data_IF_048935252956
#
_entry.id   IF_048935252956
#
_cell.length_a   1.000
_cell.length_b   1.000
_cell.length_c   1.000
_cell.angle_alpha   90.00
_cell.angle_beta   90.00
_cell.angle_gamma   90.00
#
_symmetry.space_group_name_H-M   'P 1'
#
loop_
_entity.id
_entity.type
_entity.pdbx_description
1 polymer ?
#
# COMPACT_ATOMS: atom_id res chain seq x y z
N UNK A 1 39.18 5.61 -2.94
CA UNK A 1 38.36 5.06 -3.58
C UNK A 1 37.39 6.37 -3.50
N UNK A 2 37.05 6.75 -4.25
CA UNK A 2 35.68 8.27 -4.59
C UNK A 2 34.52 7.99 -3.62
N UNK A 3 33.82 8.33 -3.45
CA UNK A 3 32.33 8.46 -2.58
C UNK A 3 31.43 8.71 -4.05
N UNK A 4 31.40 7.95 -4.79
CA UNK A 4 30.41 8.42 -6.08
C UNK A 4 29.25 9.16 -5.08
N UNK A 5 29.09 10.04 -5.23
CA UNK A 5 27.94 10.65 -5.02
C UNK A 5 26.30 10.50 -5.08
N UNK A 6 26.19 10.40 -3.53
CA UNK A 6 24.59 8.93 -3.54
C UNK A 6 23.84 10.04 -4.41
N UNK A 7 23.35 9.57 -5.29
CA UNK A 7 21.74 10.34 -6.08
C UNK A 7 20.57 10.17 -4.93
N UNK A 8 19.83 10.84 -4.64
CA UNK A 8 18.70 11.25 -3.65
C UNK A 8 18.07 10.71 -3.76
N UNK A 9 16.86 10.06 -3.69
CA UNK A 9 15.10 9.84 -3.70
C UNK A 9 15.00 10.83 -4.82
N UNK A 10 14.12 10.97 -5.66
CA UNK A 10 13.55 11.80 -6.36
C UNK A 10 12.19 11.85 -5.76
N UNK A 11 11.66 12.74 -4.91
CA UNK A 11 10.93 12.79 -4.12
C UNK A 11 10.27 14.37 -4.09
N UNK A 12 10.50 14.94 -4.63
CA UNK A 12 9.68 16.34 -4.95
C UNK A 12 8.87 16.81 -5.91
N UNK A 13 8.23 15.34 -6.89
CA UNK A 13 7.18 15.30 -7.81
C UNK A 13 6.39 14.14 -7.20
N UNK A 14 4.91 13.61 -7.76
CA UNK A 14 4.27 12.74 -7.75
C UNK A 14 4.98 11.28 -8.35
N UNK A 15 5.05 9.97 -7.66
CA UNK A 15 5.89 9.14 -8.48
C UNK A 15 5.04 8.13 -9.39
N UNK A 16 5.54 8.34 -10.71
CA UNK A 16 4.63 7.17 -11.11
C UNK A 16 5.39 5.73 -11.10
N UNK A 17 4.70 4.95 -12.41
CA UNK A 17 5.69 3.61 -11.92
C UNK A 17 6.80 3.76 -12.52
N UNK A 18 7.18 4.68 -13.74
CA UNK A 18 8.86 5.00 -13.94
C UNK A 18 9.46 4.79 -13.29
N UNK A 19 9.21 6.62 -11.87
CA UNK A 19 10.30 7.02 -11.37
C UNK A 19 10.58 5.79 -9.89
N UNK A 20 9.30 4.98 -9.57
CA UNK A 20 9.00 4.16 -8.71
C UNK A 20 10.43 2.82 -9.02
N UNK A 21 10.07 2.55 -10.02
CA UNK A 21 11.18 1.38 -10.86
C UNK A 21 12.57 1.89 -10.81
N UNK A 22 12.85 2.90 -11.28
CA UNK A 22 14.15 3.69 -11.39
C UNK A 22 14.66 3.82 -9.66
N UNK A 23 13.99 4.05 -8.74
CA UNK A 23 14.19 4.28 -7.31
C UNK A 23 14.27 2.21 -6.35
N UNK A 24 13.54 1.88 -6.80
CA UNK A 24 13.80 0.77 -6.94
C UNK A 24 14.80 -0.20 -6.81
N UNK A 25 15.04 -0.05 -8.53
CA UNK A 25 16.86 -0.41 -9.03
C UNK A 25 18.02 0.41 -8.60
N UNK A 26 17.99 1.58 -8.01
CA UNK A 26 18.51 2.33 -6.94
C UNK A 26 18.79 1.84 -6.05
N UNK A 27 18.23 1.31 -5.36
CA UNK A 27 18.14 1.02 -3.66
C UNK A 27 18.58 -0.31 -3.71
N UNK A 28 18.38 -1.45 -4.83
CA UNK A 28 19.25 -2.85 -4.89
C UNK A 28 20.87 -2.51 -5.30
N UNK A 29 20.71 -1.76 -6.02
CA UNK A 29 22.50 -1.67 -6.27
C UNK A 29 23.34 -0.80 -5.39
N UNK A 30 22.32 -0.06 -4.52
CA UNK A 30 22.97 0.49 -3.17
C UNK A 30 23.38 -0.11 -2.01
N UNK A 31 22.45 -1.45 -1.92
CA UNK A 31 22.31 -2.42 -0.59
C UNK A 31 21.70 -3.74 -0.89
N UNK A 32 23.12 -4.38 -1.36
CA UNK A 32 22.92 -5.67 -1.52
C UNK A 32 22.46 -7.11 -0.72
N UNK A 33 22.13 -6.33 0.37
CA UNK A 33 21.43 -7.31 1.06
C UNK A 33 19.74 -6.84 0.97
N UNK A 34 19.31 -6.11 0.05
CA UNK A 34 18.00 -5.69 -0.25
C UNK A 34 17.53 -6.45 -1.03
N UNK A 35 16.77 -7.87 -1.21
CA UNK A 35 15.87 -8.74 -2.65
C UNK A 35 15.16 -7.84 -2.97
N UNK A 36 15.09 -7.84 -4.28
CA UNK A 36 13.65 -7.36 -5.04
C UNK A 36 13.15 -8.31 -5.84
N UNK A 37 12.13 -8.63 -5.69
CA UNK A 37 11.67 -9.86 -6.64
C UNK A 37 10.02 -8.56 -7.21
N UNK A 38 9.85 -9.55 -8.03
CA UNK A 38 8.21 -9.36 -8.54
C UNK A 38 7.33 -10.27 -7.92
N UNK A 39 5.91 -9.35 -7.16
CA UNK A 39 4.96 -9.86 -7.30
C UNK A 39 4.18 -10.42 -8.03
N UNK A 40 3.90 -9.59 -8.67
CA UNK A 40 2.96 -10.16 -10.32
C UNK A 40 3.41 -8.92 -11.13
N UNK A 41 2.18 -8.92 -12.17
CA UNK A 41 1.61 -7.91 -13.07
C UNK A 41 0.57 -6.68 -12.77
N UNK A 42 0.55 -5.76 -13.39
CA UNK A 42 -0.62 -5.19 -13.77
C UNK A 42 -1.72 -5.64 -14.99
N UNK A 43 -2.61 -4.96 -14.79
CA UNK A 43 -3.31 -5.67 -16.14
C UNK A 43 -2.44 -4.87 -17.20
N UNK A 44 -1.99 -3.59 -17.22
CA UNK A 44 -1.20 -3.41 -18.76
C UNK A 44 0.29 -4.12 -18.64
N UNK A 45 0.45 -4.75 -17.75
CA UNK A 45 1.47 -5.95 -17.39
C UNK A 45 3.15 -5.33 -16.88
N UNK A 46 2.59 -4.28 -16.02
CA UNK A 46 3.52 -3.26 -15.32
C UNK A 46 3.88 -4.28 -14.27
N UNK A 47 5.21 -4.33 -14.21
CA UNK A 47 5.99 -5.21 -12.53
C UNK A 47 5.38 -4.47 -11.27
N UNK A 48 4.73 -5.17 -10.50
CA UNK A 48 4.44 -4.75 -9.39
C UNK A 48 5.65 -5.14 -8.55
N UNK A 49 6.72 -4.57 -7.77
CA UNK A 49 7.80 -4.81 -7.25
C UNK A 49 7.44 -5.09 -5.58
N UNK A 50 8.16 -6.42 -5.38
CA UNK A 50 8.24 -6.82 -4.08
C UNK A 50 9.75 -6.68 -3.05
N UNK A 51 9.71 -5.51 -2.06
CA UNK A 51 10.64 -5.59 -1.71
C UNK A 51 11.03 -6.29 -0.74
N UNK A 52 12.24 -6.74 0.54
CA UNK A 52 12.07 -7.80 1.34
C UNK A 52 13.95 -7.33 1.92
N UNK A 53 13.81 -7.07 3.06
CA UNK A 53 14.89 -6.59 4.00
C UNK A 53 14.55 -7.83 5.42
N UNK A 54 16.01 -8.31 5.62
CA UNK A 54 15.90 -9.15 6.96
C UNK A 54 15.91 -10.68 6.58
N UNK A 55 16.15 -11.73 7.88
CA UNK A 55 16.31 -12.87 7.21
C UNK A 55 15.40 -13.59 8.55
N UNK A 56 14.65 -12.97 9.76
CA UNK A 56 13.85 -13.21 10.78
C UNK A 56 12.98 -14.17 10.10
N UNK A 57 12.07 -15.05 10.92
CA UNK A 57 11.07 -15.81 11.14
C UNK A 57 9.85 -15.01 10.59
N UNK A 58 9.72 -14.42 11.53
CA UNK A 58 8.69 -13.28 11.69
C UNK A 58 8.59 -12.20 10.78
N UNK A 59 7.32 -12.44 10.11
CA UNK A 59 7.32 -11.19 8.78
C UNK A 59 6.44 -10.23 9.00
N UNK A 60 6.48 -9.15 8.54
CA UNK A 60 5.28 -7.87 8.63
C UNK A 60 5.54 -7.83 6.98
N UNK A 61 4.58 -7.00 6.50
CA UNK A 61 4.41 -6.85 5.30
C UNK A 61 3.22 -5.30 4.88
N UNK A 62 4.12 -4.69 4.24
CA UNK A 62 3.73 -3.04 3.98
C UNK A 62 3.22 -2.85 2.77
N UNK A 63 2.42 -2.26 2.48
CA UNK A 63 1.49 -1.72 1.07
C UNK A 63 0.78 -1.00 0.88
N UNK A 64 1.31 0.18 -0.22
CA UNK A 64 0.86 1.36 -0.93
C UNK A 64 0.30 1.01 -1.95
N UNK A 65 -0.18 2.42 -2.32
CA UNK A 65 -0.83 2.85 -3.35
C UNK A 65 -2.05 2.05 -4.28
N UNK A 66 -2.79 1.43 -3.65
CA UNK A 66 -3.89 0.67 -3.49
C UNK A 66 -4.62 1.67 -4.65
N UNK A 67 -5.24 2.82 -4.68
CA UNK A 67 -5.60 3.47 -4.71
C UNK A 67 -4.30 4.49 -6.18
N UNK A 68 -5.08 5.36 -6.95
CA UNK A 68 -4.43 5.44 -8.26
C UNK A 68 -3.88 6.66 -7.26
N UNK A 69 -4.75 7.59 -6.74
CA UNK A 69 -4.63 9.24 -6.24
C UNK A 69 -3.90 9.05 -5.26
N UNK A 70 -3.37 7.75 -4.53
CA UNK A 70 -2.48 8.17 -3.19
C UNK A 70 -1.06 7.67 -3.36
N UNK A 71 -0.50 8.08 -4.33
CA UNK A 71 0.74 7.80 -5.23
C UNK A 71 1.91 8.02 -3.92
N UNK A 72 1.43 9.50 -2.90
CA UNK A 72 2.06 9.16 -1.93
C UNK A 72 2.63 8.32 -0.92
N UNK A 73 1.94 7.28 -1.17
CA UNK A 73 1.95 5.96 -0.11
C UNK A 73 3.16 5.80 -0.49
N UNK A 74 3.44 5.18 -1.78
CA UNK A 74 4.55 4.63 -2.42
C UNK A 74 5.89 5.43 -2.30
N UNK A 75 5.81 6.83 -2.34
CA UNK A 75 6.68 7.42 -1.55
C UNK A 75 7.39 7.14 -0.12
N UNK A 76 6.50 7.20 0.90
CA UNK A 76 6.37 6.77 2.44
C UNK A 76 7.17 5.58 2.06
N UNK A 77 6.77 4.85 1.74
CA UNK A 77 7.81 2.95 1.78
C UNK A 77 8.41 3.60 1.17
N UNK A 78 8.85 3.74 -0.24
CA UNK A 78 10.71 4.03 -0.36
C UNK A 78 11.19 4.63 0.49
N UNK A 79 11.15 5.73 1.22
CA UNK A 79 11.57 6.38 2.32
C UNK A 79 11.96 5.59 3.42
N UNK A 80 10.72 4.59 3.64
CA UNK A 80 10.93 3.98 4.95
C UNK A 80 12.58 2.69 4.58
N UNK A 81 12.06 2.37 3.19
CA UNK A 81 12.72 1.08 3.04
C UNK A 81 14.38 1.78 2.70
N UNK A 82 14.50 2.95 2.40
CA UNK A 82 15.77 3.18 2.06
C UNK A 82 16.66 3.90 3.92
N UNK A 83 15.53 4.04 4.56
CA UNK A 83 16.44 4.46 5.97
C UNK A 83 16.55 3.31 6.68
N UNK A 84 15.81 1.94 6.33
CA UNK A 84 16.09 1.28 7.33
C UNK A 84 16.97 0.27 7.03
N UNK A 85 17.09 0.23 5.15
CA UNK A 85 18.37 -0.37 4.69
C UNK A 85 19.86 0.65 5.40
N UNK A 86 19.89 1.73 5.45
CA UNK A 86 21.06 2.47 5.72
C UNK A 86 20.94 1.97 7.42
N UNK A 87 19.93 2.08 8.51
CA UNK A 87 20.54 1.62 9.46
C UNK A 87 21.19 0.46 9.41
N UNK A 88 20.15 -0.38 8.88
CA UNK A 88 21.16 -1.69 8.65
C UNK A 88 22.75 -1.84 8.52
N UNK A 89 22.71 -0.88 7.53
CA UNK A 89 24.17 -1.10 6.92
C UNK A 89 25.26 -0.35 7.53
N UNK A 90 24.73 0.91 8.60
CA UNK A 90 25.61 1.48 9.34
C UNK A 90 25.24 0.77 11.08
N UNK A 91 24.87 -0.14 11.36
CA UNK A 91 24.91 -0.93 12.49
C UNK A 91 24.04 -0.05 13.37
N UNK A 92 22.68 0.69 12.98
CA UNK A 92 22.44 1.89 13.98
C UNK A 92 21.34 1.37 14.63
N UNK A 93 21.05 1.77 15.83
CA UNK A 93 19.55 1.51 16.68
C UNK A 93 18.71 2.93 16.28
N UNK A 94 17.92 2.83 15.99
CA UNK A 94 16.68 3.45 15.96
C UNK A 94 15.17 3.25 16.45
N UNK A 95 14.97 4.51 17.06
CA UNK A 95 13.78 4.57 18.21
C UNK A 95 14.38 3.48 19.63
N UNK A 96 15.33 3.43 20.06
CA UNK A 96 15.86 2.57 21.16
C UNK A 96 15.86 0.30 20.36
N UNK A 97 15.77 0.62 19.33
CA UNK A 97 15.91 -0.63 18.83
C UNK A 97 16.86 -1.04 17.93
N UNK A 98 17.87 -1.82 17.81
CA UNK A 98 18.85 -2.15 16.90
C UNK A 98 18.77 -3.03 15.83
N UNK A 99 18.40 -1.88 14.88
CA UNK A 99 18.11 -2.62 13.58
C UNK A 99 18.93 -3.73 13.25
N UNK A 100 19.99 -4.48 13.17
CA UNK A 100 20.41 -5.46 12.74
C UNK A 100 19.81 -6.52 13.73
N UNK A 101 19.31 -6.13 15.01
CA UNK A 101 19.09 -7.26 15.66
C UNK A 101 17.67 -7.40 15.52
N UNK A 102 17.02 -6.14 15.34
CA UNK A 102 15.23 -6.49 14.73
C UNK A 102 15.11 -7.35 13.04
N UNK A 103 16.02 -7.10 12.22
CA UNK A 103 16.07 -7.80 10.90
C UNK A 103 17.14 -9.41 10.77
N UNK A 104 17.29 -9.23 11.96
CA UNK A 104 17.94 -11.14 12.49
C UNK A 104 16.81 -11.61 13.20
N UNK A 105 15.27 -10.65 13.47
CA UNK A 105 14.00 -11.66 14.30
C UNK A 105 13.17 -11.64 13.27
N UNK A 106 13.04 -10.41 12.43
CA UNK A 106 12.18 -10.42 11.60
C UNK A 106 12.81 -9.96 10.24
N UNK A 107 11.39 -10.72 9.22
CA UNK A 107 11.51 -10.15 7.92
C UNK A 107 10.88 -8.84 7.55
N UNK A 108 11.07 -7.58 6.67
CA UNK A 108 10.06 -6.71 6.86
C UNK A 108 10.19 -7.10 4.87
N UNK A 109 8.84 -6.78 4.74
CA UNK A 109 8.32 -6.97 3.68
C UNK A 109 7.74 -5.49 3.01
N UNK A 110 7.84 -5.04 1.72
CA UNK A 110 7.09 -4.16 1.19
C UNK A 110 6.17 -3.65 -0.25
N UNK A 111 5.48 -3.77 -0.27
CA UNK A 111 4.85 -3.36 -1.97
C UNK A 111 4.50 -1.62 -2.22
N UNK A 112 6.01 -1.48 -2.77
CA UNK A 112 5.36 0.24 -2.48
C UNK A 112 4.26 0.78 -3.36
N UNK A 113 3.79 0.16 -4.35
CA UNK A 113 2.65 0.78 -5.14
C UNK A 113 1.85 -0.63 -5.89
N UNK A 114 1.00 -0.89 -5.12
CA UNK A 114 -0.18 -2.11 -5.73
C UNK A 114 -1.16 -2.04 -6.95
N UNK A 115 -0.99 -0.66 -7.10
CA UNK A 115 -1.73 -0.30 -8.47
C UNK A 115 -1.18 0.72 -9.40
N UNK A 116 -0.14 0.31 -10.25
CA UNK A 116 0.85 0.65 -10.98
C UNK A 116 0.32 1.54 -12.00
N UNK A 117 -1.17 1.03 -13.04
CA UNK A 117 -1.53 1.43 -14.29
C UNK A 117 -2.72 2.72 -13.50
N UNK A 118 -3.58 2.14 -12.36
CA UNK A 118 -4.53 3.59 -11.85
C UNK A 118 -3.59 4.92 -11.30
N UNK A 119 -2.63 4.53 -10.61
CA UNK A 119 -1.57 5.63 -10.28
C UNK A 119 -0.76 6.28 -11.69
N UNK A 120 -0.58 5.59 -12.87
CA UNK A 120 -0.40 6.46 -14.12
C UNK A 120 -1.49 7.25 -14.93
N UNK A 121 -2.46 6.61 -14.78
CA UNK A 121 -3.86 6.78 -15.13
C UNK A 121 -4.11 8.64 -13.84
N UNK A 122 -3.59 8.19 -13.19
CA UNK A 122 -3.86 9.50 -12.15
C UNK A 122 -3.57 10.81 -12.62
N UNK A 123 -1.82 10.70 -13.28
CA UNK A 123 -0.89 11.29 -13.07
C UNK A 123 -0.71 12.23 -13.86
N UNK A 124 -0.78 11.00 -15.30
CA UNK A 124 -0.70 11.38 -16.83
C UNK A 124 -1.94 11.64 -17.35
N UNK A 125 -3.12 10.96 -17.18
CA UNK A 125 -4.06 10.36 -17.72
C UNK A 125 -3.97 9.46 -18.79
N UNK A 126 -4.91 9.28 -19.47
CA UNK A 126 -4.97 8.41 -20.76
C UNK A 126 -4.70 8.66 -21.92
N UNK A 127 -3.52 8.17 -22.75
CA UNK A 127 -3.45 8.32 -24.12
C UNK A 127 -4.28 7.95 -25.41
N UNK A 128 -4.13 7.98 -26.09
CA UNK A 128 -4.89 6.62 -27.97
C UNK A 128 -4.16 5.78 -27.94
N UNK A 129 -3.14 5.71 -27.57
CA UNK A 129 -1.85 4.74 -27.82
C UNK A 129 -2.53 3.38 -26.70
N UNK A 130 -3.25 3.85 -25.56
CA UNK A 130 -3.24 2.88 -24.69
C UNK A 130 -4.44 2.28 -25.23
N UNK A 131 -4.72 0.41 -25.38
CA UNK A 131 -5.24 -0.53 -25.38
C UNK A 131 -6.86 -0.15 -25.00
N UNK A 132 -6.59 0.16 -23.96
CA UNK A 132 -7.91 0.49 -23.48
C UNK A 132 -8.69 1.75 -23.03
N UNK A 133 -8.18 2.73 -24.15
CA UNK A 133 -8.32 3.99 -23.91
C UNK A 133 -9.98 4.17 -24.03
N UNK A 134 -10.81 3.96 -25.14
CA UNK A 134 -11.85 4.28 -25.49
C UNK A 134 -12.93 3.50 -23.87
N UNK A 135 -12.34 2.50 -23.21
CA UNK A 135 -13.35 1.87 -22.32
C UNK A 135 -13.39 2.47 -21.05
N UNK A 136 -11.55 3.16 -20.69
CA UNK A 136 -11.48 4.03 -19.48
C UNK A 136 -11.71 5.49 -20.17
N UNK A 137 -11.68 5.80 -20.43
CA UNK A 137 -12.30 7.40 -20.95
C UNK A 137 -13.95 7.45 -20.93
N UNK A 138 -14.73 6.18 -21.39
CA UNK A 138 -15.89 5.85 -21.22
C UNK A 138 -16.47 5.76 -19.35
N UNK A 139 -15.74 4.91 -18.75
CA UNK A 139 -15.45 4.91 -17.34
C UNK A 139 -15.30 5.74 -16.60
N UNK A 140 -14.52 7.02 -17.50
CA UNK A 140 -14.31 8.32 -16.70
C UNK A 140 -15.40 9.25 -17.41
N UNK A 141 -16.40 8.83 -18.02
CA UNK A 141 -18.09 9.59 -18.54
C UNK A 141 -17.24 10.90 -19.51
N UNK A 142 -16.11 10.31 -19.97
CA UNK A 142 -15.89 11.03 -21.37
C UNK A 142 -14.75 12.40 -20.80
N UNK A 143 -14.72 11.83 -19.20
CA UNK A 143 -13.66 13.31 -18.99
C UNK A 143 -12.08 13.14 -18.90
N UNK A 144 -11.48 14.12 -19.74
CA UNK A 144 -10.38 13.87 -19.67
C UNK A 144 -9.28 14.05 -18.27
N UNK A 145 -9.86 14.76 -17.54
CA UNK A 145 -9.61 15.06 -16.08
C UNK A 145 -9.38 13.21 -14.83
N UNK A 146 -8.37 13.22 -15.01
CA UNK A 146 -7.79 11.63 -14.10
C UNK A 146 -7.47 12.24 -12.87
N UNK A 147 -7.63 13.53 -12.21
CA UNK A 147 -7.00 13.85 -11.09
C UNK A 147 -7.54 13.00 -9.54
N UNK A 148 -9.31 12.08 -9.81
CA UNK A 148 -9.61 11.25 -8.64
C UNK A 148 -9.92 10.36 -9.36
N UNK A 149 -9.21 9.53 -10.06
CA UNK A 149 -8.64 8.37 -10.36
C UNK A 149 -8.12 7.40 -9.47
N UNK A 150 -8.99 6.69 -8.77
CA UNK A 150 -8.77 5.26 -7.90
C UNK A 150 -8.03 3.97 -8.48
N UNK A 151 -9.24 3.68 -9.32
CA UNK A 151 -9.03 2.42 -9.59
C UNK A 151 -7.83 1.79 -10.58
N UNK A 152 -8.11 0.82 -10.75
CA UNK A 152 -7.03 -0.05 -11.68
C UNK A 152 -7.09 0.35 -13.35
N UNK A 153 -6.54 -0.23 -14.27
CA UNK A 153 -6.93 -0.28 -15.54
C UNK A 153 -8.05 -0.52 -16.25
N UNK A 154 -9.07 -1.27 -15.00
CA UNK A 154 -10.38 -1.72 -15.71
C UNK A 154 -11.21 -1.30 -14.96
N UNK A 155 -10.58 -0.24 -14.26
CA UNK A 155 -12.04 0.49 -13.36
C UNK A 155 -12.57 -0.38 -12.52
N UNK A 156 -11.54 -1.24 -11.48
CA UNK A 156 -12.00 -1.68 -10.24
C UNK A 156 -11.26 -1.01 -9.55
N UNK A 157 -11.67 -0.82 -8.42
CA UNK A 157 -11.02 -0.22 -7.29
C UNK A 157 -10.73 -1.56 -6.24
N UNK A 158 -9.11 -1.53 -6.27
CA UNK A 158 -8.36 -2.76 -5.60
C UNK A 158 -9.18 -3.23 -4.31
N UNK A 159 -9.22 -1.85 -3.67
CA UNK A 159 -9.59 -2.50 -2.05
C UNK A 159 -11.23 -2.44 -1.65
N UNK A 160 -11.99 -3.19 -2.94
CA UNK A 160 -12.99 -3.46 -2.78
C UNK A 160 -13.02 -4.82 -3.50
N UNK A 161 -11.80 -5.39 -4.01
CA UNK A 161 -11.78 -6.96 -4.68
C UNK A 161 -11.33 -7.83 -3.93
N UNK A 162 -11.30 -7.60 -2.64
CA UNK A 162 -11.15 -8.94 -1.70
C UNK A 162 -12.48 -9.73 -1.51
N UNK A 163 -12.08 -11.31 -1.16
CA UNK A 163 -13.39 -11.89 -0.87
C UNK A 163 -13.19 -11.48 0.41
N UNK A 164 -13.85 -10.69 1.33
CA UNK A 164 -14.42 -10.15 2.51
C UNK A 164 -16.13 -9.21 2.88
N UNK A 165 -16.85 -10.15 2.69
CA UNK A 165 -18.03 -9.31 2.33
C UNK A 165 -18.64 -8.57 0.65
N UNK A 166 -17.73 -9.58 0.15
CA UNK A 166 -17.92 -8.79 -1.15
C UNK A 166 -19.04 -9.34 -2.04
N UNK A 167 -19.94 -9.83 -1.34
CA UNK A 167 -21.67 -10.15 -1.84
C UNK A 167 -22.50 -8.94 -1.31
N UNK A 168 -22.08 -8.54 -0.32
CA UNK A 168 -22.73 -7.41 0.74
C UNK A 168 -22.81 -5.94 0.35
N UNK A 169 -20.93 -5.79 -0.34
CA UNK A 169 -20.58 -4.66 -1.30
C UNK A 169 -21.04 -4.62 -2.21
N UNK A 170 -21.44 -5.71 -2.95
CA UNK A 170 -22.32 -5.76 -4.77
C UNK A 170 -23.66 -4.88 -4.79
N UNK A 171 -24.24 -5.43 -3.23
CA UNK A 171 -25.80 -5.04 -3.08
C UNK A 171 -25.77 -3.51 -2.84
N UNK A 172 -24.83 -3.18 -2.26
CA UNK A 172 -24.26 -1.49 -1.95
C UNK A 172 -23.64 -0.93 -3.39
N UNK A 173 -23.63 -1.76 -3.89
CA UNK A 173 -22.62 -1.15 -5.07
C UNK A 173 -24.11 -0.58 -6.15
N UNK A 174 -24.99 -2.07 -6.42
CA UNK A 174 -25.99 -1.61 -7.14
C UNK A 174 -27.19 -0.59 -6.58
N UNK A 175 -27.55 -0.37 -5.72
CA UNK A 175 -27.90 1.00 -5.09
C UNK A 175 -27.10 2.02 -4.85
N UNK A 176 -25.84 2.34 -5.34
CA UNK A 176 -25.46 3.65 -5.41
C UNK A 176 -25.40 3.43 -7.13
N UNK A 177 -25.95 2.58 -8.41
CA UNK A 177 -25.84 3.04 -9.28
C UNK A 177 -24.32 2.91 -9.66
N UNK A 178 -23.46 2.17 -9.22
CA UNK A 178 -22.10 2.59 -9.82
C UNK A 178 -21.88 1.77 -11.06
N UNK A 179 -21.74 2.04 -12.06
CA UNK A 179 -21.45 1.23 -12.90
C UNK A 179 -20.33 0.22 -13.30
N UNK A 180 -20.50 -0.82 -14.44
CA UNK A 180 -19.31 -1.76 -14.46
C UNK A 180 -18.24 -1.40 -15.34
N UNK A 181 -17.27 -0.99 -13.81
CA UNK A 181 -15.73 -0.20 -14.39
C UNK A 181 -16.40 1.47 -14.11
N UNK A 182 -15.48 1.71 -13.18
CA UNK A 182 -15.54 3.28 -12.73
C UNK A 182 -14.38 4.00 -12.37
N UNK A 183 -14.38 4.91 -12.22
CA UNK A 183 -12.75 5.81 -11.42
C UNK A 183 -13.01 5.23 -9.84
N UNK A 184 -14.20 4.62 -9.35
CA UNK A 184 -13.61 4.57 -7.80
C UNK A 184 -15.09 3.50 -7.48
N UNK A 185 -14.78 2.68 -6.25
CA UNK A 185 -16.08 1.85 -5.79
C UNK A 185 -16.36 1.01 -6.43
N UNK A 186 -16.09 0.69 -8.09
CA UNK A 186 -16.11 -0.54 -8.66
C UNK A 186 -15.30 -1.84 -8.02
N UNK A 187 -16.15 -2.90 -7.91
CA UNK A 187 -15.33 -4.03 -6.93
C UNK A 187 -15.14 -5.05 -8.09
N UNK A 188 -14.92 -5.21 -9.20
CA UNK A 188 -15.02 -5.76 -9.76
C UNK A 188 -16.42 -7.05 -10.16
N UNK A 189 -15.79 -7.94 -11.09
CA UNK A 189 -17.44 -9.08 -11.15
C UNK A 189 -17.35 -10.03 -10.12
N UNK A 190 -16.22 -10.57 -9.39
CA UNK A 190 -15.71 -11.37 -8.26
C UNK A 190 -14.92 -11.15 -7.41
N UNK A 191 -14.64 -11.54 -6.71
CA UNK A 191 -13.56 -11.28 -5.72
C UNK A 191 -12.72 -11.81 -6.37
N UNK A 192 -11.32 -10.91 -6.03
CA UNK A 192 -10.06 -11.61 -6.48
C UNK A 192 -9.67 -11.39 -8.04
N UNK A 193 -10.89 -10.90 -9.00
CA UNK A 193 -10.54 -10.73 -10.10
C UNK A 193 -9.47 -10.22 -10.51
N UNK A 194 -8.85 -9.11 -10.17
CA UNK A 194 -7.75 -8.26 -10.61
C UNK A 194 -6.28 -9.00 -10.08
N UNK A 195 -5.65 -8.76 -11.55
CA UNK A 195 -4.27 -9.61 -11.00
C UNK A 195 -3.44 -8.90 -9.99
N UNK A 196 -3.61 -7.74 -9.46
CA UNK A 196 -3.06 -6.99 -8.75
C UNK A 196 -3.20 -7.47 -7.17
N UNK A 197 -4.91 -7.90 -6.89
CA UNK A 197 -5.08 -8.42 -5.87
C UNK A 197 -5.33 -9.93 -5.42
N UNK A 198 -5.08 -10.77 -7.04
CA UNK A 198 -5.12 -11.60 -6.43
C UNK A 198 -3.07 -12.48 -6.61
N UNK A 199 -2.16 -11.69 -6.62
CA UNK A 199 -0.99 -11.73 -6.32
C UNK A 199 -0.72 -11.56 -5.43
N UNK A 200 -1.18 -10.31 -4.62
CA UNK A 200 -1.09 -10.15 -2.73
C UNK A 200 -1.90 -10.96 -2.51
N UNK A 201 -3.05 -11.49 -2.78
CA UNK A 201 -3.97 -12.37 -1.94
C UNK A 201 -2.88 -13.85 -1.70
N UNK A 202 -2.59 -14.00 -3.13
CA UNK A 202 -1.62 -15.42 -3.20
C UNK A 202 -0.17 -15.74 -2.89
N UNK A 203 0.68 -14.15 -2.57
CA UNK A 203 1.15 -13.98 -1.93
C UNK A 203 0.97 -13.90 -0.14
N UNK A 204 0.13 -13.56 -0.03
CA UNK A 204 -0.37 -13.67 2.06
C UNK A 204 -0.66 -15.10 1.82
N UNK A 205 -1.28 -15.74 1.17
CA UNK A 205 -1.72 -17.25 1.50
C UNK A 205 -0.23 -18.08 1.53
N UNK A 206 0.72 -17.61 1.04
CA UNK A 206 1.98 -18.47 0.93
C UNK A 206 2.68 -18.17 2.18
N UNK A 207 2.67 -16.96 2.82
CA UNK A 207 3.52 -16.53 3.77
C UNK A 207 2.72 -17.32 5.23
N UNK A 208 3.54 -18.38 6.06
CA UNK A 208 3.44 -18.68 7.32
C UNK A 208 3.62 -18.02 8.49
N UNK A 209 4.33 -17.35 8.45
CA UNK A 209 5.08 -16.28 9.66
C UNK A 209 4.76 -14.73 9.47
N UNK A 210 3.58 -15.05 9.14
CA UNK A 210 3.17 -13.30 8.66
C UNK A 210 2.11 -13.00 9.78
N UNK A 211 2.75 -11.97 10.19
CA UNK A 211 2.38 -11.18 11.54
C UNK A 211 1.75 -10.51 11.44
N UNK A 212 1.85 -9.39 10.54
CA UNK A 212 0.91 -8.02 10.49
C UNK A 212 1.38 -7.70 8.83
N UNK A 213 0.01 -7.09 8.53
CA UNK A 213 -0.06 -6.35 7.14
C UNK A 213 -0.63 -5.35 7.69
N UNK A 214 0.27 -4.09 7.28
CA UNK A 214 -0.07 -2.84 7.42
C UNK A 214 -0.12 -2.02 5.90
N UNK A 215 -1.16 -1.51 5.30
CA UNK A 215 -1.62 -0.74 4.59
C UNK A 215 -1.65 0.92 4.59
N UNK A 216 -1.19 1.36 3.55
CA UNK A 216 -0.91 2.43 3.69
C UNK A 216 -1.95 3.31 2.72
N UNK A 217 -3.19 4.13 3.09
CA UNK A 217 -3.92 4.78 2.36
C UNK A 217 -3.46 6.45 2.49
N UNK A 218 -4.26 7.18 2.31
CA UNK A 218 -4.90 9.06 2.57
C UNK A 218 -6.13 8.73 1.99
N UNK A 219 -6.36 10.18 3.04
CA UNK A 219 -6.31 10.38 4.23
C UNK A 219 -7.21 10.79 5.61
N UNK A 220 -7.04 11.06 6.50
CA UNK A 220 -7.60 11.28 7.84
C UNK A 220 -7.26 11.17 9.13
N UNK A 221 -5.39 10.43 9.06
CA UNK A 221 -5.22 10.39 10.30
C UNK A 221 -5.70 9.27 11.02
N UNK A 222 -5.98 8.39 10.60
CA UNK A 222 -6.61 7.46 11.48
C UNK A 222 -5.96 5.61 11.43
N UNK A 223 -6.56 4.56 11.92
CA UNK A 223 -6.33 3.53 11.87
C UNK A 223 -7.14 2.89 12.12
N UNK A 224 -7.60 1.93 10.70
CA UNK A 224 -8.90 1.00 10.78
C UNK A 224 -8.03 -0.41 11.05
N UNK A 225 -8.69 -1.00 12.20
CA UNK A 225 -7.82 -2.51 12.53
C UNK A 225 -8.66 -3.44 13.18
N UNK A 226 -10.06 -3.20 12.46
CA UNK A 226 -11.17 -4.19 12.64
C UNK A 226 -11.54 -4.35 12.09
N UNK A 227 -12.57 -5.78 11.51
CA UNK A 227 -13.58 -5.46 10.25
C UNK A 227 -14.99 -6.17 11.30
N UNK A 228 -16.26 -5.43 10.49
CA UNK A 228 -17.61 -5.99 11.55
C UNK A 228 -17.28 -5.90 13.04
N UNK A 229 -16.34 -5.19 14.03
CA UNK A 229 -16.11 -5.25 15.19
C UNK A 229 -15.28 -6.42 15.46
N UNK A 230 -14.94 -7.22 14.78
CA UNK A 230 -14.07 -8.58 15.33
C UNK A 230 -12.34 -7.75 14.42
N UNK A 231 -12.07 -8.28 16.47
CA UNK A 231 -10.20 -7.72 16.34
C UNK A 231 -9.90 -9.05 16.57
N UNK A 232 -8.42 -9.21 16.03
CA UNK A 232 -7.86 -10.37 16.23
C UNK A 232 -7.45 -10.84 17.73
N UNK A 233 -7.19 -11.41 18.28
CA UNK A 233 -7.02 -11.70 20.00
C UNK A 233 -5.82 -11.20 20.05
N UNK A 234 -5.59 -10.37 21.12
CA UNK A 234 -4.27 -10.16 21.49
C UNK A 234 -3.43 -9.09 21.13
N UNK A 235 -4.07 -8.46 20.24
CA UNK A 235 -4.02 -7.25 19.52
C UNK A 235 -4.06 -6.20 19.95
N UNK A 236 -5.14 -5.70 20.75
CA UNK A 236 -5.86 -4.55 20.93
C UNK A 236 -4.19 -3.88 21.41
N UNK A 237 -3.59 -4.24 22.39
CA UNK A 237 -2.40 -3.17 23.17
C UNK A 237 -1.42 -3.11 22.01
N UNK A 238 -1.23 -3.80 21.18
CA UNK A 238 -0.30 -3.19 19.75
C UNK A 238 -1.06 -2.28 18.92
N UNK A 239 -2.03 -1.97 18.53
CA UNK A 239 -2.74 -1.36 18.22
C UNK A 239 -3.29 0.23 18.82
N UNK A 240 -3.17 0.30 19.98
CA UNK A 240 -2.73 1.15 20.69
C UNK A 240 -1.79 2.23 20.49
N UNK A 241 -0.42 0.78 21.00
CA UNK A 241 0.79 1.30 20.76
C UNK A 241 1.27 2.48 19.70
N UNK A 242 0.57 0.99 18.18
CA UNK A 242 0.51 2.56 17.02
C UNK A 242 -0.10 3.52 16.84
N UNK A 243 -1.47 3.69 17.76
CA UNK A 243 -2.11 5.14 18.13
C UNK A 243 -1.19 6.11 18.53
N UNK A 244 -0.71 5.41 19.54
CA UNK A 244 0.20 6.43 20.59
C UNK A 244 1.48 6.99 19.81
N UNK A 245 2.20 5.88 18.61
CA UNK A 245 3.11 6.64 18.05
C UNK A 245 2.94 7.23 17.34
N UNK A 246 1.23 7.41 16.40
CA UNK A 246 1.20 7.99 15.44
C UNK A 246 0.90 9.37 15.77
N UNK A 247 -0.66 9.07 16.92
CA UNK A 247 -1.07 10.41 17.52
C UNK A 247 -2.53 10.18 16.12
N UNK A 248 -2.57 9.32 15.35
CA UNK A 248 -3.70 8.27 14.64
C UNK A 248 -4.97 8.17 15.43
N UNK A 249 -6.51 8.63 15.14
CA UNK A 249 -6.94 7.79 15.88
C UNK A 249 -7.66 6.31 15.34
N UNK A 250 -8.28 5.47 16.29
CA UNK A 250 -8.50 4.49 16.20
C UNK A 250 -9.89 4.62 15.86
N UNK A 251 -10.31 3.74 14.64
CA UNK A 251 -11.52 3.91 13.63
C UNK A 251 -11.53 2.77 13.27
N UNK A 252 -13.31 2.86 12.96
CA UNK A 252 -13.93 1.23 12.58
C UNK A 252 -14.63 1.64 11.44
N UNK A 253 -14.65 1.30 10.36
CA UNK A 253 -14.78 1.75 9.27
C UNK A 253 -16.44 1.15 8.66
N UNK A 254 -17.21 2.16 8.04
CA UNK A 254 -18.98 2.01 8.35
C UNK A 254 -18.93 2.12 6.77
N UNK A 255 -20.19 1.47 6.41
CA UNK A 255 -20.71 1.79 4.93
C UNK A 255 -20.34 0.81 3.87
N UNK A 256 -19.80 1.74 3.10
CA UNK A 256 -18.98 0.74 1.96
C UNK A 256 -17.50 0.22 2.09
N UNK A 257 -17.22 1.27 2.97
CA UNK A 257 -15.51 1.33 3.55
C UNK A 257 -15.19 -0.20 4.35
N UNK A 258 -16.73 -0.48 4.71
CA UNK A 258 -16.23 -2.27 5.96
C UNK A 258 -16.47 -3.04 5.23
N UNK A 259 -16.32 -3.41 3.88
CA UNK A 259 -16.26 -4.31 2.74
C UNK A 259 -15.67 -4.43 1.79
N UNK A 260 -14.88 -5.80 1.57
CA UNK A 260 -13.93 -5.81 0.53
C UNK A 260 -12.84 -5.11 0.43
N UNK A 261 -12.31 -4.84 1.88
CA UNK A 261 -10.87 -4.16 1.81
C UNK A 261 -9.43 -5.24 2.18
N UNK A 262 -8.62 -5.02 1.59
CA UNK A 262 -7.50 -6.10 2.69
C UNK A 262 -7.72 -6.38 3.72
N UNK A 263 -7.47 -4.93 4.62
CA UNK A 263 -7.78 -5.37 6.05
C UNK A 263 -9.00 -6.45 6.45
N UNK A 264 -10.17 -6.25 6.09
CA UNK A 264 -10.76 -6.94 6.09
C UNK A 264 -10.92 -8.34 6.03
N UNK A 265 -9.97 -8.78 4.73
CA UNK A 265 -9.98 -9.61 4.10
C UNK A 265 -8.90 -10.45 5.22
N UNK A 266 -7.78 -9.90 5.53
CA UNK A 266 -7.03 -10.59 6.48
C UNK A 266 -6.95 -10.65 7.98
N UNK A 267 -7.98 -10.02 8.19
CA UNK A 267 -8.86 -10.33 9.61
C UNK A 267 -9.56 -11.08 9.40
N UNK A 268 -10.28 -11.32 8.56
CA UNK A 268 -11.89 -12.27 8.44
C UNK A 268 -11.29 -13.69 8.02
N UNK A 269 -10.49 -13.80 6.97
CA UNK A 269 -10.35 -15.12 6.06
C UNK A 269 -9.20 -15.20 6.35
N UNK A 270 -7.78 -14.74 6.60
CA UNK A 270 -6.21 -15.37 6.90
C UNK A 270 -6.29 -15.04 8.33
N UNK A 271 -6.83 -14.42 9.09
CA UNK A 271 -6.71 -14.88 10.82
C UNK A 271 -4.97 -13.32 11.22
N UNK A 272 -4.95 -13.34 10.34
CA UNK A 272 -3.80 -12.13 10.29
C UNK A 272 -4.06 -10.84 10.88
N UNK A 273 -3.62 -10.46 11.84
CA UNK A 273 -3.25 -8.92 12.26
C UNK A 273 -3.28 -7.75 11.08
N UNK A 274 -4.34 -6.94 10.54
CA UNK A 274 -3.94 -6.29 9.72
C UNK A 274 -4.84 -4.66 10.15
N UNK A 275 -3.95 -3.68 9.44
CA UNK A 275 -4.44 -2.41 9.64
C UNK A 275 -4.25 -1.88 8.46
N UNK A 276 -5.54 -0.50 7.77
CA UNK A 276 -5.08 0.66 7.63
C UNK A 276 -4.87 1.50 7.93
N UNK A 277 -3.41 2.10 7.70
CA UNK A 277 -3.49 3.37 8.16
C UNK A 277 -3.91 4.66 6.81
N UNK A 278 -4.33 5.56 7.23
CA UNK A 278 -5.42 6.84 6.53
C UNK A 278 -4.06 8.04 6.91
N UNK A 279 -3.05 8.22 5.64
CA UNK A 279 -1.89 8.84 6.47
C UNK A 279 -2.54 10.04 5.95
N UNK A 280 -1.88 11.32 6.72
CA UNK A 280 -2.26 12.66 6.75
C UNK A 280 -3.58 13.44 6.10
N UNK A 281 -3.85 14.48 6.37
CA UNK A 281 -5.12 15.05 6.42
C UNK A 281 -4.58 16.25 4.75
N UNK A 282 -6.23 16.05 4.03
CA UNK A 282 -6.04 17.21 3.28
C UNK A 282 -7.31 16.36 2.31
N UNK A 283 -6.83 16.94 1.09
CA UNK A 283 -7.68 16.13 -0.23
C UNK A 283 -6.81 15.56 -1.18
N UNK A 284 -7.40 14.14 -1.46
CA UNK A 284 -6.41 13.68 -2.32
C UNK A 284 -6.90 13.85 -3.69
N UNK A 285 -5.46 13.80 -4.58
CA UNK A 285 -4.15 13.35 -4.03
C UNK A 285 -3.50 14.62 -3.43
N UNK A 286 -3.44 14.08 -1.92
CA UNK A 286 -2.21 14.58 -1.41
C UNK A 286 -1.14 15.08 -2.14
N UNK A 287 -0.69 16.55 -1.93
CA UNK A 287 0.58 17.22 -2.55
C UNK A 287 1.95 16.74 -1.90
N UNK A 288 2.93 16.47 -3.32
CA UNK A 288 4.45 15.65 -2.79
C UNK A 288 4.74 17.01 -1.36
N UNK A 289 4.41 17.94 -1.17
CA UNK A 289 5.22 18.48 -0.13
C UNK A 289 4.49 18.04 1.32
N UNK A 290 3.23 17.32 1.30
CA UNK A 290 2.95 16.12 2.51
C UNK A 290 3.71 15.44 3.12
N UNK A 291 4.53 14.69 2.21
CA UNK A 291 4.99 13.43 2.28
C UNK A 291 6.07 13.36 3.85
N UNK A 292 6.96 14.30 3.81
CA UNK A 292 8.16 14.71 5.10
C UNK A 292 7.21 14.79 6.40
N UNK A 293 6.03 15.91 6.21
CA UNK A 293 5.44 15.74 7.16
C UNK A 293 4.33 14.80 7.74
N UNK A 294 3.96 14.04 6.90
CA UNK A 294 3.57 12.53 7.14
C UNK A 294 4.63 11.21 7.60
N UNK A 295 5.73 11.48 7.00
CA UNK A 295 6.81 10.50 7.12
C UNK A 295 7.28 10.67 8.47
N UNK A 296 7.58 12.10 8.41
CA UNK A 296 8.12 11.64 10.35
C UNK A 296 7.03 11.81 11.24
N UNK A 297 5.75 11.75 10.84
CA UNK A 297 4.84 11.67 11.78
C UNK A 297 4.34 9.77 12.36
N UNK A 298 4.12 9.24 11.23
CA UNK A 298 4.26 7.94 10.91
C UNK A 298 5.74 6.98 11.07
N UNK A 299 6.83 7.34 10.96
CA UNK A 299 8.17 6.95 10.76
C UNK A 299 8.66 5.87 11.83
N UNK A 300 8.41 5.75 13.37
CA UNK A 300 8.57 5.66 14.75
C UNK A 300 7.59 4.09 14.39
N UNK A 301 6.97 4.37 14.33
CA UNK A 301 5.16 2.91 13.78
C UNK A 301 5.94 2.36 13.22
N UNK A 302 6.46 2.38 11.66
CA UNK A 302 6.68 1.97 10.77
C UNK A 302 7.65 1.48 11.19
N UNK A 303 8.96 1.67 11.86
CA UNK A 303 10.26 0.47 12.33
C UNK A 303 9.46 -0.41 13.48
N UNK A 304 8.69 -0.29 14.43
CA UNK A 304 8.81 -0.36 15.60
C UNK A 304 7.67 -1.55 15.00
N UNK A 305 6.65 -1.30 14.84
CA UNK A 305 5.26 -2.67 13.82
C UNK A 305 6.22 -3.74 13.83
N UNK A 306 7.22 -4.20 13.19
CA UNK A 306 7.65 -5.47 12.96
C UNK A 306 7.10 -6.11 14.66
N UNK A 307 7.43 -5.22 15.59
CA UNK A 307 8.04 -5.51 17.02
C UNK A 307 6.37 -5.69 17.84
N UNK A 308 5.65 -5.00 17.36
CA UNK A 308 4.31 -5.27 17.92
C UNK A 308 3.50 -6.34 18.02
N UNK A 309 3.85 -7.13 16.92
CA UNK A 309 2.72 -8.31 16.51
C UNK A 309 3.21 -9.46 16.41
#
# INVERSE_FOLDING_TARGET
>A
MGFKHKKQLQLESPMDWSQLMNSVERLSLQYDFLTVLELGKSILGKSIPLLRIGQGRRSALYVGAHHGMEWITSMILLLFVDEICQAFHQKRTMFRQSIPLLLEQYTVTVIPMLNPDGVDYQIHGINSENPLYNRVLSMNRGNHDFSRWQANARGVDLNHNYDAGFREYKQMEAEKGIPCGAPTLYSGQEPESEPEVRALCDYIRFQMDLRLVLTLHTQGEELFYKSHGYLIEGTQASVEKLSSLTGYHLSEATGTAAFGGLTDWCITKQQIPSITMECGKGVNPLPSSSLFPIYSRIREALFLAPTLF
#
